data_IF_615940381800
#
_entry.id   IF_615940381800
#
_cell.length_a   1.000
_cell.length_b   1.000
_cell.length_c   1.000
_cell.angle_alpha   90.00
_cell.angle_beta   90.00
_cell.angle_gamma   90.00
#
_symmetry.space_group_name_H-M   'P 1'
#
loop_
_entity.id
_entity.type
_entity.pdbx_description
1 polymer ?
#
# COMPACT_ATOMS: atom_id res chain seq x y z
N UNK A 1 -15.62 -3.01 -20.49
CA UNK A 1 -16.25 -4.05 -19.70
C UNK A 1 -17.55 -3.94 -18.85
N UNK A 2 -18.15 -3.03 -18.39
CA UNK A 2 -19.49 -2.67 -17.88
C UNK A 2 -20.31 -2.73 -18.35
N UNK A 3 -19.86 -2.28 -20.10
CA UNK A 3 -20.84 -1.94 -21.38
C UNK A 3 -21.26 -3.05 -22.27
N UNK A 4 -20.40 -4.46 -21.50
CA UNK A 4 -20.40 -5.94 -22.28
C UNK A 4 -21.41 -6.40 -20.76
N UNK A 5 -21.29 -6.42 -19.82
CA UNK A 5 -22.33 -6.97 -19.07
C UNK A 5 -23.41 -6.46 -18.58
N UNK A 6 -24.02 -5.04 -19.14
CA UNK A 6 -24.74 -4.54 -19.05
C UNK A 6 -24.97 -4.19 -17.33
N UNK A 7 -23.82 -3.94 -16.84
CA UNK A 7 -23.48 -2.92 -15.31
C UNK A 7 -23.14 -1.71 -15.58
N UNK A 8 -24.27 -0.86 -14.47
CA UNK A 8 -24.10 0.63 -14.38
C UNK A 8 -22.61 1.03 -14.16
N UNK A 9 -22.50 1.79 -14.56
CA UNK A 9 -20.98 2.28 -14.67
C UNK A 9 -20.41 2.72 -13.24
N UNK A 10 -19.59 2.65 -12.77
CA UNK A 10 -19.84 2.59 -11.05
C UNK A 10 -18.25 2.66 -10.72
N UNK A 11 -17.48 3.86 -10.44
CA UNK A 11 -15.76 4.29 -10.26
C UNK A 11 -15.11 3.59 -9.67
N UNK A 12 -16.01 2.44 -8.55
CA UNK A 12 -15.01 1.44 -8.19
C UNK A 12 -15.24 -0.04 -8.66
N UNK A 13 -15.09 -0.28 -9.62
CA UNK A 13 -15.26 -1.23 -10.76
C UNK A 13 -12.92 -0.97 -11.00
N UNK A 14 -12.89 -2.13 -10.73
CA UNK A 14 -11.44 -2.21 -10.47
C UNK A 14 -10.73 -3.56 -11.25
N UNK A 15 -9.58 -3.05 -11.81
CA UNK A 15 -9.08 -4.35 -12.43
C UNK A 15 -8.09 -4.69 -11.54
N UNK A 16 -7.96 -6.01 -10.98
CA UNK A 16 -6.98 -6.22 -9.95
C UNK A 16 -6.26 -7.68 -11.07
N UNK A 17 -5.02 -7.26 -10.71
CA UNK A 17 -4.17 -8.38 -11.01
C UNK A 17 -4.05 -9.04 -9.59
N UNK A 18 -3.78 -10.80 -9.72
CA UNK A 18 -3.33 -11.55 -8.80
C UNK A 18 -2.86 -12.76 -8.96
N UNK A 19 -1.86 -12.70 -8.56
CA UNK A 19 -1.17 -14.48 -8.21
C UNK A 19 -1.13 -15.48 -7.58
N UNK A 20 -2.17 -16.25 -7.66
CA UNK A 20 -2.56 -17.42 -6.95
C UNK A 20 -1.82 -18.39 -6.26
N UNK A 21 -0.61 -18.41 -7.12
CA UNK A 21 0.64 -19.22 -6.52
C UNK A 21 1.43 -18.90 -4.84
N UNK A 22 1.48 -17.23 -4.94
CA UNK A 22 2.07 -16.56 -4.00
C UNK A 22 0.71 -15.73 -3.10
N UNK A 23 -0.38 -16.25 -3.39
CA UNK A 23 -1.50 -15.60 -3.23
C UNK A 23 -1.59 -14.08 -2.74
N UNK A 24 -1.42 -13.53 -3.48
CA UNK A 24 -1.16 -11.92 -3.62
C UNK A 24 -2.06 -11.57 -4.55
N UNK A 25 -2.69 -9.96 -4.36
CA UNK A 25 -3.27 -9.43 -5.34
C UNK A 25 -3.11 -7.31 -5.33
N UNK A 26 -2.94 -7.29 -6.43
CA UNK A 26 -2.57 -5.66 -6.13
C UNK A 26 -4.12 -4.87 -7.36
N UNK A 27 -4.41 -3.68 -6.71
CA UNK A 27 -5.44 -2.95 -8.17
C UNK A 27 -4.67 -2.47 -8.40
N UNK A 28 -4.95 -2.04 -10.38
CA UNK A 28 -4.15 -1.45 -11.13
C UNK A 28 -5.03 -0.23 -11.09
N UNK A 29 -3.69 0.63 -11.02
CA UNK A 29 -4.48 2.23 -11.04
C UNK A 29 -4.69 2.61 -12.76
N UNK A 30 -5.37 3.40 -12.69
CA UNK A 30 -6.59 3.83 -13.86
C UNK A 30 -5.71 4.17 -14.92
N UNK A 31 -4.47 4.95 -14.92
CA UNK A 31 -3.30 5.19 -15.59
C UNK A 31 -2.50 3.95 -16.21
N UNK A 32 -2.46 2.68 -15.88
CA UNK A 32 -1.25 1.89 -15.99
C UNK A 32 -2.11 1.25 -17.17
N UNK A 33 -0.84 0.86 -17.88
CA UNK A 33 -0.67 -0.09 -19.08
C UNK A 33 -0.96 -1.58 -19.02
N UNK A 34 -2.49 -2.28 -18.95
CA UNK A 34 -2.87 -3.66 -18.97
C UNK A 34 -1.73 -4.42 -19.94
N UNK A 35 -1.17 -3.69 -20.79
CA UNK A 35 -0.28 -4.42 -21.59
C UNK A 35 1.19 -5.06 -21.37
N UNK A 36 1.16 -3.74 -20.41
CA UNK A 36 2.66 -3.64 -19.74
C UNK A 36 2.53 -4.31 -18.18
N UNK A 37 1.37 -4.39 -17.92
CA UNK A 37 1.22 -5.19 -16.79
C UNK A 37 1.29 -7.11 -17.10
N UNK A 38 0.27 -7.41 -18.25
CA UNK A 38 0.72 -8.41 -18.27
C UNK A 38 1.85 -9.01 -19.44
N UNK A 39 2.07 -8.01 -19.97
CA UNK A 39 4.17 -8.19 -20.51
C UNK A 39 4.68 -8.89 -19.65
N UNK A 40 5.00 -8.16 -18.38
CA UNK A 40 5.24 -8.17 -17.35
C UNK A 40 5.86 -10.01 -16.67
N UNK A 41 4.50 -10.56 -17.12
CA UNK A 41 4.55 -11.58 -16.48
C UNK A 41 5.46 -12.77 -16.61
N UNK A 42 6.06 -13.98 -16.18
CA UNK A 42 6.39 -14.71 -16.48
C UNK A 42 5.57 -15.97 -17.24
N UNK A 43 7.01 -16.89 -18.42
CA UNK A 43 5.68 -17.30 -19.49
C UNK A 43 4.53 -18.18 -19.03
N UNK A 44 5.19 -18.44 -17.78
CA UNK A 44 4.91 -20.21 -16.85
C UNK A 44 3.44 -19.49 -16.22
N UNK A 45 3.26 -18.13 -15.69
CA UNK A 45 2.56 -17.16 -14.49
C UNK A 45 0.75 -17.76 -14.65
N UNK A 46 0.87 -18.17 -13.59
CA UNK A 46 -0.70 -18.44 -13.34
C UNK A 46 -1.71 -17.32 -13.34
N UNK A 47 -0.89 -15.82 -13.67
CA UNK A 47 -1.44 -14.68 -13.08
C UNK A 47 -2.70 -14.60 -13.45
N UNK A 48 -3.83 -13.86 -13.16
CA UNK A 48 -5.27 -13.67 -13.62
C UNK A 48 -5.30 -11.95 -13.04
N UNK A 49 -6.22 -11.33 -14.07
CA UNK A 49 -6.92 -10.40 -14.16
C UNK A 49 -8.47 -10.54 -13.88
N UNK A 50 -8.66 -9.47 -12.81
CA UNK A 50 -10.03 -10.28 -12.20
C UNK A 50 -10.70 -8.46 -12.20
N UNK A 51 -11.78 -8.23 -12.71
CA UNK A 51 -12.72 -7.09 -12.11
C UNK A 51 -13.55 -7.32 -11.04
N UNK A 52 -13.54 -6.22 -10.26
CA UNK A 52 -14.07 -6.62 -9.14
C UNK A 52 -14.48 -5.16 -8.73
N UNK A 53 -15.76 -4.96 -7.80
CA UNK A 53 -16.29 -3.86 -6.74
C UNK A 53 -15.38 -3.73 -6.27
N UNK A 54 -14.07 -2.26 -5.69
CA UNK A 54 -13.54 -2.43 -4.36
C UNK A 54 -13.69 -1.13 -4.41
N UNK A 55 -14.60 -0.47 -3.28
CA UNK A 55 -14.93 0.87 -2.58
C UNK A 55 -13.59 1.18 -2.26
N UNK A 56 -13.01 0.13 -1.61
CA UNK A 56 -11.48 0.93 -0.48
C UNK A 56 -10.74 1.50 -1.10
N UNK A 57 -10.53 1.26 -2.79
CA UNK A 57 -9.59 1.57 -4.01
C UNK A 57 -9.67 3.72 -3.77
N UNK A 58 -10.84 4.57 -3.87
CA UNK A 58 -10.91 5.73 -3.95
C UNK A 58 -10.88 6.25 -2.05
N UNK A 59 -10.51 5.09 -1.34
CA UNK A 59 -11.01 5.70 0.12
C UNK A 59 -10.70 7.35 0.77
N UNK A 60 -9.16 7.27 0.40
CA UNK A 60 -8.79 8.70 0.32
C UNK A 60 -9.51 10.18 -0.34
N UNK A 61 -9.64 9.69 -1.51
CA UNK A 61 -10.38 10.74 -1.92
C UNK A 61 -11.90 11.15 -1.23
N UNK A 62 -12.55 9.92 -1.01
CA UNK A 62 -13.88 10.20 -0.11
C UNK A 62 -13.71 11.05 1.47
N UNK A 63 -13.00 10.27 2.17
CA UNK A 63 -12.38 11.14 3.30
C UNK A 63 -11.26 11.44 3.63
N UNK A 64 -10.26 12.14 3.38
CA UNK A 64 -9.32 12.44 3.02
C UNK A 64 -8.67 12.49 4.26
N UNK A 65 -9.27 13.57 5.33
CA UNK A 65 -9.22 13.15 7.06
C UNK A 65 -8.98 12.01 7.30
N UNK A 66 -8.89 11.38 7.18
CA UNK A 66 -8.73 9.86 8.16
C UNK A 66 -7.44 9.69 7.42
N UNK A 67 -6.65 10.30 6.47
CA UNK A 67 -5.35 9.53 6.20
C UNK A 67 -4.33 10.84 5.75
N UNK A 68 -5.21 11.55 5.86
CA UNK A 68 -4.22 13.24 5.81
C UNK A 68 -3.69 13.73 7.36
N UNK A 69 -4.22 13.99 8.18
CA UNK A 69 -4.69 14.15 9.11
C UNK A 69 -3.76 13.39 10.19
N UNK A 70 -3.01 13.92 11.13
CA UNK A 70 -1.88 13.60 12.12
C UNK A 70 -2.78 13.03 12.94
N UNK A 71 -2.49 11.95 14.17
CA UNK A 71 -3.45 11.95 15.66
C UNK A 71 -3.07 13.18 16.61
N UNK A 72 -2.50 13.78 16.23
CA UNK A 72 -1.89 15.17 17.01
C UNK A 72 -2.67 16.08 16.63
N UNK A 73 -3.45 16.46 15.53
CA UNK A 73 -4.18 17.49 15.06
C UNK A 73 -5.71 17.61 16.43
N UNK A 74 -5.40 18.59 16.48
CA UNK A 74 -6.36 18.66 17.53
C UNK A 74 -8.22 18.76 17.33
N UNK A 75 -8.92 17.87 17.99
CA UNK A 75 -10.84 17.40 17.49
C UNK A 75 -10.82 19.19 16.75
N UNK A 76 -10.75 20.00 17.13
CA UNK A 76 -11.28 21.34 16.54
C UNK A 76 -10.96 21.41 15.08
N UNK A 77 -9.53 20.93 14.24
CA UNK A 77 -9.07 21.22 13.15
C UNK A 77 -9.54 20.06 12.42
N UNK A 78 -9.87 18.84 12.95
CA UNK A 78 -10.72 17.86 12.21
C UNK A 78 -11.75 17.83 11.39
N UNK A 79 -12.42 18.73 12.50
CA UNK A 79 -13.90 19.14 12.18
C UNK A 79 -14.00 20.28 11.18
N UNK A 80 -13.25 21.27 11.19
CA UNK A 80 -12.67 22.37 10.18
C UNK A 80 -12.57 21.43 8.43
N UNK A 81 -11.36 20.55 8.91
CA UNK A 81 -11.06 20.00 7.61
C UNK A 81 -11.67 19.14 6.78
N UNK A 82 -13.02 18.69 7.79
CA UNK A 82 -14.46 17.98 6.76
C UNK A 82 -15.04 19.18 5.99
N UNK A 83 -14.76 20.44 5.87
CA UNK A 83 -15.10 21.02 5.15
C UNK A 83 -14.66 21.91 4.26
N UNK A 84 -12.95 21.38 3.98
CA UNK A 84 -12.85 21.66 3.43
C UNK A 84 -11.69 20.46 2.39
N UNK A 85 -12.42 19.56 2.36
CA UNK A 85 -11.69 18.32 1.44
C UNK A 85 -10.86 18.79 0.57
N UNK A 86 -11.53 19.34 -0.44
CA UNK A 86 -10.79 19.94 -1.55
C UNK A 86 -9.27 20.59 -1.15
N UNK A 87 -9.20 21.34 -0.02
CA UNK A 87 -8.18 22.26 0.22
C UNK A 87 -7.11 20.31 0.55
N UNK A 88 -7.67 20.47 1.49
CA UNK A 88 -6.58 18.61 2.13
C UNK A 88 -5.95 17.84 0.68
N UNK A 89 -6.92 17.68 -0.48
CA UNK A 89 -6.39 17.33 -1.18
C UNK A 89 -5.15 17.59 -2.08
N UNK A 90 -5.90 19.53 -2.19
CA UNK A 90 -4.97 20.23 -3.25
C UNK A 90 -3.86 20.80 -2.50
N UNK A 91 -3.61 20.40 -0.96
CA UNK A 91 -2.85 21.30 -0.33
C UNK A 91 -1.35 19.78 -0.23
N UNK A 92 -1.47 18.75 -0.53
CA UNK A 92 -1.46 16.90 -0.62
C UNK A 92 -1.05 17.14 -1.96
N UNK A 93 -1.58 17.13 -2.75
CA UNK A 93 -1.60 16.61 -4.84
C UNK A 93 -0.72 17.87 -4.76
N UNK A 94 -0.23 18.90 -4.18
CA UNK A 94 0.80 20.07 -5.00
C UNK A 94 1.71 19.58 -5.47
N UNK A 95 2.02 19.55 -6.86
CA UNK A 95 2.96 19.08 -7.51
C UNK A 95 4.84 19.59 -6.96
N UNK A 96 4.92 20.65 -6.33
CA UNK A 96 5.95 21.65 -5.61
C UNK A 96 5.53 21.28 -4.49
N UNK A 97 4.67 20.68 -3.37
CA UNK A 97 4.90 20.52 -2.16
C UNK A 97 4.37 18.87 -1.87
N UNK A 98 4.17 18.81 -2.43
CA UNK A 98 4.09 16.93 -2.44
C UNK A 98 4.97 16.55 -0.69
N UNK A 99 4.13 16.92 0.28
CA UNK A 99 4.99 16.69 1.64
C UNK A 99 4.17 15.47 2.24
N UNK A 100 5.07 14.24 1.54
CA UNK A 100 5.16 12.97 2.56
C UNK A 100 4.75 12.64 3.69
N UNK A 101 3.78 12.68 4.40
CA UNK A 101 3.93 12.57 5.65
C UNK A 101 5.15 11.49 6.01
N UNK A 102 6.07 11.40 6.70
CA UNK A 102 7.18 10.69 7.32
C UNK A 102 5.86 9.49 7.73
N UNK A 103 5.58 8.82 7.45
CA UNK A 103 4.75 7.47 8.31
C UNK A 103 5.88 6.77 8.89
N UNK A 104 5.66 6.58 10.40
CA UNK A 104 6.91 5.53 10.44
C UNK A 104 6.11 4.81 11.82
N UNK A 105 6.73 3.85 12.31
CA UNK A 105 6.24 2.93 13.28
C UNK A 105 6.86 1.08 13.50
N UNK A 106 6.08 0.51 14.13
CA UNK A 106 6.61 -0.89 14.41
C UNK A 106 5.97 -2.06 13.41
N UNK A 107 6.73 -2.23 12.11
CA UNK A 107 5.93 -3.50 11.68
C UNK A 107 6.67 -4.88 11.70
N UNK A 108 6.13 -5.98 11.19
CA UNK A 108 6.67 -7.06 10.72
C UNK A 108 6.99 -7.58 10.20
N UNK A 109 8.52 -7.70 9.65
CA UNK A 109 9.26 -8.66 8.46
C UNK A 109 9.29 -9.75 8.54
N UNK A 110 8.97 -10.29 7.04
CA UNK A 110 9.50 -11.96 7.00
C UNK A 110 11.00 -12.30 7.08
N UNK A 111 11.77 -12.96 7.96
CA UNK A 111 12.87 -13.02 8.15
C UNK A 111 13.38 -14.98 7.53
N UNK A 112 12.30 -15.86 7.90
CA UNK A 112 11.80 -17.17 7.57
C UNK A 112 10.90 -17.42 6.75
N UNK A 113 11.13 -19.16 6.44
CA UNK A 113 9.43 -19.91 6.08
C UNK A 113 8.14 -19.25 6.70
N UNK A 114 8.21 -19.17 8.00
CA UNK A 114 7.45 -18.99 9.44
C UNK A 114 7.73 -17.98 10.36
N UNK A 115 8.85 -17.25 10.37
CA UNK A 115 9.39 -16.38 10.87
C UNK A 115 9.45 -14.86 10.81
N UNK A 116 8.76 -14.19 11.73
CA UNK A 116 8.47 -12.97 11.78
C UNK A 116 8.93 -11.96 12.56
N UNK A 117 9.53 -10.64 12.61
CA UNK A 117 10.15 -10.22 13.45
C UNK A 117 10.07 -8.42 13.55
N UNK A 118 9.38 -8.46 14.42
CA UNK A 118 9.51 -7.05 14.90
C UNK A 118 10.45 -5.82 14.09
N UNK A 119 10.36 -4.78 13.74
CA UNK A 119 11.20 -3.59 13.31
C UNK A 119 10.54 -2.33 13.06
N UNK A 120 11.05 -1.06 13.54
CA UNK A 120 11.01 0.07 13.29
C UNK A 120 11.20 0.60 12.17
N UNK A 121 9.83 1.05 11.30
CA UNK A 121 10.17 1.15 9.53
C UNK A 121 9.86 2.42 9.86
N UNK A 122 10.36 3.56 8.57
CA UNK A 122 10.05 5.00 8.36
C UNK A 122 9.71 4.92 6.79
N UNK A 123 9.12 5.44 6.11
CA UNK A 123 8.35 5.66 5.07
C UNK A 123 8.97 6.88 4.62
N UNK A 124 9.72 6.98 3.27
CA UNK A 124 10.41 8.25 2.78
C UNK A 124 10.07 8.46 1.46
N UNK A 125 9.63 9.62 0.73
CA UNK A 125 9.69 9.54 -0.49
C UNK A 125 10.39 9.27 -1.57
N UNK A 126 12.20 8.38 -1.12
CA UNK A 126 12.47 7.89 -1.64
C UNK A 126 12.74 6.09 -1.22
N UNK A 127 11.57 5.85 -0.69
CA UNK A 127 11.81 4.06 -0.40
C UNK A 127 11.46 3.88 1.43
N UNK A 128 11.56 2.90 1.81
CA UNK A 128 11.33 2.28 2.60
C UNK A 128 12.08 1.95 3.51
N UNK A 129 12.66 2.57 4.91
CA UNK A 129 13.56 2.36 5.47
C UNK A 129 13.77 1.11 7.12
N UNK A 130 14.59 0.80 7.72
CA UNK A 130 13.93 -0.02 8.68
C UNK A 130 15.46 0.45 9.77
N UNK A 131 15.04 -0.27 11.30
CA UNK A 131 16.36 -0.75 12.12
C UNK A 131 15.89 -2.26 12.00
N UNK A 132 17.36 -2.62 11.66
CA UNK A 132 17.74 -4.50 11.75
C UNK A 132 17.91 -4.66 13.08
N UNK A 133 18.45 -3.43 13.99
CA UNK A 133 18.87 -4.07 15.90
C UNK A 133 17.70 -3.22 16.76
N UNK A 134 16.54 -3.16 16.62
CA UNK A 134 15.89 -2.65 17.44
C UNK A 134 13.89 -2.73 17.03
N UNK A 135 13.63 -1.97 18.28
CA UNK A 135 11.69 -2.01 17.95
C UNK A 135 12.01 0.00 18.00
N UNK A 136 12.95 0.50 18.36
CA UNK A 136 12.68 2.42 17.94
C UNK A 136 13.20 2.74 17.36
N UNK A 137 13.12 4.36 17.75
CA UNK A 137 13.16 5.13 16.11
C UNK A 137 14.49 5.67 16.95
N UNK A 138 15.82 4.94 15.70
CA UNK A 138 17.05 5.67 16.12
C UNK A 138 17.98 5.87 14.26
N UNK A 139 17.73 7.05 14.54
CA UNK A 139 17.71 7.91 13.06
C UNK A 139 19.25 7.59 12.75
N UNK A 140 20.27 7.10 13.62
CA UNK A 140 21.48 6.64 13.08
C UNK A 140 21.66 5.40 12.02
N UNK A 141 20.70 4.60 12.92
CA UNK A 141 20.86 3.00 12.66
C UNK A 141 20.13 2.63 11.50
N UNK A 142 19.59 3.52 11.17
CA UNK A 142 18.23 3.20 9.76
C UNK A 142 18.91 2.77 9.02
N UNK A 143 18.70 1.74 7.94
CA UNK A 143 19.24 1.39 6.81
C UNK A 143 17.77 1.08 5.90
N UNK A 144 18.42 1.68 4.51
CA UNK A 144 17.74 1.36 3.25
C UNK A 144 16.99 0.00 3.40
N UNK A 145 15.27 -0.69 3.01
CA UNK A 145 15.54 -1.42 2.75
C UNK A 145 15.25 -1.50 1.30
N UNK A 146 14.21 -1.14 0.89
CA UNK A 146 13.86 -0.58 -0.17
C UNK A 146 13.77 0.43 -0.72
N UNK A 147 13.86 0.80 -2.20
CA UNK A 147 13.49 2.23 -3.27
C UNK A 147 12.37 1.81 -4.04
N UNK A 148 11.54 2.91 -4.14
CA UNK A 148 10.35 2.62 -5.20
C UNK A 148 10.76 2.17 -6.37
N UNK A 149 12.27 2.66 -6.53
CA UNK A 149 11.96 2.19 -8.49
C UNK A 149 11.63 0.86 -8.88
N UNK A 150 10.86 0.29 -9.51
CA UNK A 150 10.11 -0.83 -10.18
C UNK A 150 9.59 -1.42 -9.05
N UNK A 151 9.02 -1.19 -8.19
CA UNK A 151 8.15 -1.78 -7.28
C UNK A 151 7.11 -1.71 -7.41
N UNK A 152 6.06 -3.11 -7.07
CA UNK A 152 4.96 -2.82 -7.53
C UNK A 152 4.54 -3.66 -5.60
N UNK A 153 3.10 -3.21 -5.66
CA UNK A 153 2.74 -3.25 -3.83
C UNK A 153 1.63 -4.14 -4.00
N UNK A 154 1.81 -5.61 -3.41
CA UNK A 154 0.10 -6.07 -3.41
C UNK A 154 -0.11 -6.88 -1.99
N UNK A 155 -1.44 -6.88 -2.25
CA UNK A 155 -1.92 -7.47 -1.04
C UNK A 155 -1.66 -8.66 -0.38
N UNK A 156 -1.40 -9.54 0.69
CA UNK A 156 -1.51 -10.99 0.72
C UNK A 156 -2.44 -11.46 1.34
N UNK A 157 -2.89 -12.44 0.67
CA UNK A 157 -4.25 -13.22 1.13
C UNK A 157 -3.96 -14.58 2.14
N UNK A 158 -4.61 -14.62 3.32
CA UNK A 158 -5.10 -15.47 3.71
C UNK A 158 -3.29 -15.74 5.07
N UNK A 159 -2.33 -15.24 4.72
CA UNK A 159 -1.05 -15.39 5.30
C UNK A 159 -0.89 -15.75 6.80
N UNK A 160 -1.89 -15.63 7.70
CA UNK A 160 -2.12 -15.75 8.84
C UNK A 160 -2.22 -17.15 9.05
N UNK A 161 -2.80 -17.76 8.30
CA UNK A 161 -2.90 -19.57 8.23
C UNK A 161 -1.90 -20.23 7.05
N UNK A 162 -1.57 -19.56 6.09
CA UNK A 162 -0.08 -20.08 5.12
C UNK A 162 1.57 -19.85 5.63
N UNK A 163 1.44 -18.84 6.28
CA UNK A 163 2.48 -17.96 6.53
C UNK A 163 2.77 -17.92 7.85
N UNK A 164 1.80 -17.91 8.78
CA UNK A 164 1.97 -17.74 10.29
C UNK A 164 2.13 -16.18 10.44
N UNK A 165 1.73 -15.67 9.63
CA UNK A 165 1.68 -14.02 10.05
C UNK A 165 0.87 -13.50 11.01
N UNK A 166 1.19 -12.42 11.94
CA UNK A 166 0.80 -12.78 13.58
C UNK A 166 -0.92 -11.88 12.88
N UNK A 167 -0.84 -11.13 11.90
CA UNK A 167 -2.47 -10.92 11.46
C UNK A 167 -2.68 -11.28 9.44
N UNK A 168 -4.07 -11.05 9.37
CA UNK A 168 -4.03 -11.01 7.92
C UNK A 168 -4.16 -9.62 7.40
N UNK A 169 -3.44 -8.63 8.14
CA UNK A 169 -3.28 -7.85 7.39
C UNK A 169 -1.84 -7.39 6.35
N UNK A 170 -1.91 -7.96 5.55
CA UNK A 170 -0.15 -7.95 4.67
C UNK A 170 -0.29 -7.28 3.79
N UNK A 171 0.64 -6.61 3.49
CA UNK A 171 1.32 -6.25 1.98
C UNK A 171 2.71 -6.88 1.59
N UNK A 172 2.66 -7.13 0.24
CA UNK A 172 4.10 -7.66 -0.37
C UNK A 172 4.74 -6.80 -0.89
N UNK A 173 6.02 -6.67 -1.46
CA UNK A 173 6.52 -5.44 -1.78
C UNK A 173 7.45 -6.28 -3.09
N UNK A 174 6.83 -6.34 -4.13
CA UNK A 174 7.35 -7.22 -5.32
C UNK A 174 8.31 -6.39 -6.31
N UNK A 175 9.85 -6.61 -6.22
CA UNK A 175 10.43 -6.19 -7.68
C UNK A 175 9.95 -6.71 -9.00
N UNK A 176 9.89 -5.99 -10.22
CA UNK A 176 9.62 -6.25 -10.85
C UNK A 176 10.55 -7.05 -11.60
N UNK A 177 12.00 -6.74 -11.65
CA UNK A 177 13.13 -7.36 -11.92
C UNK A 177 13.35 -8.42 -11.21
N UNK A 178 13.67 -8.53 -9.99
CA UNK A 178 14.03 -9.54 -9.29
C UNK A 178 13.21 -10.02 -8.52
N UNK A 179 12.84 -11.46 -8.26
CA UNK A 179 11.86 -11.99 -7.49
C UNK A 179 12.07 -11.92 -6.00
N UNK A 180 11.98 -10.83 -5.59
CA UNK A 180 12.75 -10.37 -4.10
C UNK A 180 11.08 -9.72 -3.39
N UNK A 181 10.70 -10.32 -3.00
CA UNK A 181 9.13 -10.79 -2.19
C UNK A 181 9.55 -10.00 -0.33
N UNK A 182 9.22 -9.18 -0.06
CA UNK A 182 9.21 -8.29 1.26
C UNK A 182 8.20 -8.66 1.68
N UNK A 183 7.64 -9.28 2.99
CA UNK A 183 6.50 -8.66 3.54
C UNK A 183 6.30 -8.24 4.50
N UNK A 184 5.42 -7.25 4.70
CA UNK A 184 5.05 -6.27 5.50
C UNK A 184 3.99 -6.05 6.49
N UNK A 185 3.96 -6.06 7.71
CA UNK A 185 2.66 -5.94 8.23
C UNK A 185 2.17 -4.86 9.33
N UNK A 186 1.08 -4.63 9.19
CA UNK A 186 0.71 -3.29 10.55
C UNK A 186 0.80 -3.60 12.25
N UNK A 187 0.71 -3.24 12.94
CA UNK A 187 0.37 -3.55 14.08
C UNK A 187 -0.41 -2.42 14.58
N UNK A 188 -1.87 -3.24 14.72
CA UNK A 188 -3.03 -2.76 14.40
C UNK A 188 -3.06 -1.11 15.13
N UNK A 189 -2.32 -0.76 16.08
CA UNK A 189 -2.46 0.39 16.67
C UNK A 189 -1.88 1.85 16.37
N UNK A 190 -1.51 1.41 14.75
CA UNK A 190 -1.40 2.59 13.64
C UNK A 190 -2.72 2.81 12.75
N UNK A 191 -3.57 3.84 13.07
CA UNK A 191 -4.99 4.23 12.54
C UNK A 191 -4.70 4.63 10.83
N UNK A 192 -3.79 4.31 10.36
CA UNK A 192 -3.69 4.02 8.79
C UNK A 192 -4.12 3.10 8.22
N UNK A 193 -5.10 3.02 7.49
CA UNK A 193 -6.08 1.80 6.43
C UNK A 193 -4.52 1.19 5.79
N UNK A 194 -4.39 0.03 5.08
CA UNK A 194 -3.52 -1.11 4.06
C UNK A 194 -3.68 -0.12 2.88
N UNK A 195 -4.89 0.38 2.74
CA UNK A 195 -5.36 1.12 1.33
C UNK A 195 -4.48 2.48 1.22
N UNK A 196 -4.15 2.76 2.54
CA UNK A 196 -3.61 4.56 2.23
C UNK A 196 -2.14 4.02 1.55
N UNK A 197 -1.53 3.02 2.21
CA UNK A 197 -0.16 2.80 1.48
C UNK A 197 -0.39 2.24 0.34
N UNK A 198 -1.26 1.46 -0.24
CA UNK A 198 -1.32 1.47 -2.01
C UNK A 198 -1.76 2.28 -2.26
N UNK A 199 -2.91 3.16 -2.24
CA UNK A 199 -2.71 4.22 -3.28
C UNK A 199 -1.56 5.48 -2.69
N UNK A 200 -0.96 5.85 -1.60
CA UNK A 200 -0.15 6.66 -0.97
C UNK A 200 1.04 6.13 -2.00
N UNK A 201 1.20 5.38 -2.49
CA UNK A 201 2.89 4.60 -3.30
C UNK A 201 2.35 4.33 -4.15
N UNK A 202 0.96 4.32 -5.04
CA UNK A 202 1.09 4.12 -6.35
C UNK A 202 0.45 5.39 -7.16
N UNK A 203 0.61 7.18 -6.18
CA UNK A 203 0.96 7.81 -6.57
C UNK A 203 2.20 8.80 -6.69
N UNK A 204 3.10 7.77 -6.30
CA UNK A 204 4.41 8.47 -6.52
C UNK A 204 5.45 7.41 -7.16
#
# INVERSE_FOLDING_TARGET
>A
MMRKNDTEPDPNWVLIERNPQLNIERLLEDHESVVDVVSSWPWDSENKLVLNNRREKYALFRNPQNFLLSSDTSTGAAQLAEKSKDILLQEFFQKDAMRLPELDGVLYLKEGKKSWKKHYFVLRASGIYYTPKGKTKSLRDIVCLLKFEHVSIFNGMGFKKKLKAPTDHCFVLKVTVFFCLFFLFFSYHNTRPQSFLQQYLGDV
#
